data_IF_107674899905
#
_entry.id   IF_107674899905
#
_cell.length_a   1.000
_cell.length_b   1.000
_cell.length_c   1.000
_cell.angle_alpha   90.00
_cell.angle_beta   90.00
_cell.angle_gamma   90.00
#
_symmetry.space_group_name_H-M   'P 1'
#
loop_
_entity.id
_entity.type
_entity.pdbx_description
1 polymer ?
#
# COMPACT_ATOMS: atom_id res chain seq x y z
N UNK A 1 12.56 11.25 17.71
CA UNK A 1 12.86 11.39 16.79
C UNK A 1 11.62 10.26 16.19
N UNK A 2 10.83 10.88 15.45
CA UNK A 2 9.90 10.13 14.94
C UNK A 2 9.56 9.70 13.75
N UNK A 3 9.92 8.24 12.87
CA UNK A 3 9.96 8.29 11.30
C UNK A 3 8.99 8.45 10.26
N UNK A 4 9.05 9.40 9.90
CA UNK A 4 8.22 9.88 8.62
C UNK A 4 7.01 8.65 8.02
N UNK A 5 7.95 7.24 7.77
CA UNK A 5 7.37 6.00 7.10
C UNK A 5 7.75 5.05 7.83
N UNK A 6 7.31 3.83 7.72
CA UNK A 6 7.96 2.94 7.80
C UNK A 6 9.07 1.73 6.80
N UNK A 7 8.50 1.98 6.03
CA UNK A 7 9.41 1.22 4.63
C UNK A 7 9.27 1.93 3.88
N UNK A 8 10.53 2.24 2.83
CA UNK A 8 9.84 2.60 1.43
C UNK A 8 10.13 1.57 0.37
N UNK A 9 9.72 1.24 -0.69
CA UNK A 9 10.12 0.19 -1.48
C UNK A 9 9.92 0.79 -2.59
N UNK A 10 11.06 0.89 -3.23
CA UNK A 10 11.53 1.33 -5.01
C UNK A 10 12.69 0.82 -5.66
N UNK A 11 12.64 -0.89 -4.88
CA UNK A 11 13.49 -1.62 -5.78
C UNK A 11 12.55 -2.88 -7.00
N UNK A 12 13.34 -2.98 -8.41
CA UNK A 12 12.54 -3.98 -9.30
C UNK A 12 12.63 -5.23 -8.59
N UNK A 13 13.68 -5.70 -7.35
CA UNK A 13 13.44 -6.85 -7.20
C UNK A 13 12.12 -7.23 -6.49
N UNK A 14 12.02 -8.79 -6.31
CA UNK A 14 11.22 -8.90 -5.38
C UNK A 14 11.07 -8.73 -3.86
N UNK A 15 9.84 -8.82 -3.38
CA UNK A 15 10.15 -7.40 -1.92
C UNK A 15 8.87 -8.69 -1.13
N UNK A 16 9.19 -8.91 0.15
CA UNK A 16 7.96 -9.97 1.00
C UNK A 16 8.30 -9.01 2.39
N UNK A 17 6.96 -8.16 2.29
CA UNK A 17 7.19 -7.70 4.12
C UNK A 17 6.03 -8.53 4.63
N UNK A 18 6.31 -9.08 6.07
CA UNK A 18 5.47 -10.28 6.72
C UNK A 18 5.93 -9.83 8.20
N UNK A 19 4.91 -9.91 9.16
CA UNK A 19 5.08 -10.26 10.20
C UNK A 19 5.43 -9.05 11.16
N UNK A 20 5.46 -7.43 10.69
CA UNK A 20 5.35 -6.17 11.22
C UNK A 20 4.86 -5.76 11.70
N UNK A 21 5.07 -5.22 12.57
CA UNK A 21 4.49 -4.19 13.22
C UNK A 21 4.44 -2.84 13.00
N UNK A 22 3.57 -1.65 12.64
CA UNK A 22 3.64 -0.58 12.49
C UNK A 22 3.37 0.50 13.29
N UNK A 23 3.73 0.83 14.26
CA UNK A 23 2.75 1.69 14.72
C UNK A 23 3.47 3.38 15.19
N UNK A 24 2.28 4.09 15.06
CA UNK A 24 1.97 5.11 14.96
C UNK A 24 2.91 6.12 14.01
N UNK A 25 3.51 5.29 12.75
CA UNK A 25 4.22 6.24 11.57
C UNK A 25 2.97 7.91 11.38
N UNK A 26 3.71 9.05 11.45
CA UNK A 26 3.19 9.97 11.00
C UNK A 26 2.81 10.28 9.73
N UNK A 27 3.53 9.08 8.29
CA UNK A 27 3.07 9.01 7.59
C UNK A 27 2.80 7.36 6.91
N UNK A 28 2.64 7.20 5.84
CA UNK A 28 2.54 5.94 5.56
C UNK A 28 3.26 4.63 6.25
N UNK A 29 2.54 3.89 6.40
CA UNK A 29 3.37 2.41 7.05
C UNK A 29 4.17 1.87 5.88
N UNK A 30 3.91 2.00 4.69
CA UNK A 30 4.66 1.48 3.52
C UNK A 30 4.32 2.25 2.26
N UNK A 31 5.28 3.07 1.92
CA UNK A 31 5.27 3.28 0.72
C UNK A 31 6.01 2.94 -0.55
N UNK A 32 5.29 2.80 -1.88
CA UNK A 32 6.07 1.82 -2.94
C UNK A 32 6.09 3.09 -4.13
N UNK A 33 7.02 3.25 -4.42
CA UNK A 33 7.71 4.33 -5.26
C UNK A 33 8.55 4.38 -5.75
N UNK A 34 8.18 4.46 -7.35
CA UNK A 34 9.65 4.70 -8.14
C UNK A 34 10.04 5.84 -8.05
N UNK A 35 11.63 5.60 -7.73
CA UNK A 35 12.73 6.87 -8.25
C UNK A 35 12.59 7.79 -9.35
N UNK A 36 12.12 8.52 -9.07
CA UNK A 36 11.88 9.34 -10.95
C UNK A 36 13.61 9.95 -10.55
N UNK A 37 14.43 10.51 -9.84
CA UNK A 37 15.71 10.51 -10.09
C UNK A 37 16.64 10.08 -10.19
N UNK A 38 16.26 8.58 -9.80
CA UNK A 38 17.65 7.64 -10.30
C UNK A 38 17.14 6.98 -11.72
N UNK A 39 17.70 7.59 -12.38
CA UNK A 39 17.57 7.54 -13.99
C UNK A 39 17.42 6.12 -14.48
N UNK A 40 18.35 4.89 -14.15
CA UNK A 40 18.23 3.99 -14.89
C UNK A 40 17.92 2.64 -13.95
N UNK A 41 17.66 2.88 -12.50
CA UNK A 41 17.29 2.04 -11.76
C UNK A 41 15.61 2.55 -11.07
N UNK A 42 15.48 3.60 -11.68
CA UNK A 42 14.21 3.92 -11.39
C UNK A 42 13.33 3.13 -12.74
N UNK A 43 12.14 2.16 -11.82
CA UNK A 43 11.68 1.34 -12.64
C UNK A 43 10.16 1.09 -11.89
N UNK A 44 10.16 0.23 -12.13
CA UNK A 44 8.90 -0.52 -11.94
C UNK A 44 9.08 -1.45 -10.54
N UNK A 45 7.89 -1.19 -9.80
CA UNK A 45 7.99 -1.96 -8.24
C UNK A 45 7.57 -3.08 -8.86
N UNK A 46 7.97 -4.42 -8.57
CA UNK A 46 6.89 -5.78 -9.03
C UNK A 46 7.04 -6.53 -7.98
N UNK A 47 6.14 -7.70 -7.86
CA UNK A 47 6.48 -9.11 -7.26
C UNK A 47 6.21 -8.45 -5.67
N UNK A 48 5.58 -7.56 -5.25
CA UNK A 48 5.77 -7.14 -3.77
C UNK A 48 4.47 -7.97 -2.96
N UNK A 49 4.89 -8.55 -1.78
CA UNK A 49 3.84 -9.43 -1.21
C UNK A 49 3.81 -8.86 0.26
N UNK A 50 2.79 -7.91 0.66
CA UNK A 50 2.50 -7.68 2.09
C UNK A 50 1.83 -8.38 2.69
N UNK A 51 2.11 -8.80 4.00
CA UNK A 51 1.20 -10.54 4.52
C UNK A 51 1.18 -10.04 5.91
N UNK A 52 0.45 -10.15 6.58
CA UNK A 52 0.59 -10.95 8.50
C UNK A 52 1.05 -9.70 8.95
N UNK A 53 1.16 -8.55 8.76
CA UNK A 53 1.41 -7.09 9.33
C UNK A 53 -0.01 -6.55 9.87
N UNK A 54 1.05 -5.61 11.05
CA UNK A 54 -0.18 -4.96 11.82
C UNK A 54 -0.09 -3.62 11.75
N UNK A 55 -0.89 -3.04 11.15
CA UNK A 55 -0.78 -1.31 11.15
C UNK A 55 -1.59 -0.89 12.37
N UNK A 56 -1.16 0.17 13.38
CA UNK A 56 -1.55 0.31 14.06
C UNK A 56 -1.27 1.68 14.18
N UNK A 57 -2.78 2.85 14.09
CA UNK A 57 -2.48 4.38 14.11
C UNK A 57 -1.31 4.90 13.22
N UNK A 58 -1.36 4.17 11.84
CA UNK A 58 -0.36 4.92 11.43
C UNK A 58 -1.27 5.93 10.50
N UNK A 59 -0.31 7.04 10.28
CA UNK A 59 -1.00 8.10 9.11
C UNK A 59 -1.61 7.67 7.72
N UNK A 60 -2.53 8.22 7.30
CA UNK A 60 -2.98 7.30 6.05
C UNK A 60 -2.59 8.65 4.68
N UNK A 61 -2.53 7.37 3.40
CA UNK A 61 -2.86 6.46 3.44
C UNK A 61 -1.73 5.73 4.53
N UNK A 62 -2.25 3.75 4.71
CA UNK A 62 -1.47 3.33 5.61
C UNK A 62 -0.17 2.69 4.54
N UNK A 63 -0.94 2.40 2.89
CA UNK A 63 -0.12 1.35 2.32
C UNK A 63 -0.33 2.40 1.14
N UNK A 64 1.14 3.58 0.62
CA UNK A 64 0.76 4.25 -0.73
C UNK A 64 1.40 3.60 -1.81
N UNK A 65 1.16 3.36 -2.73
CA UNK A 65 1.58 3.04 -3.83
C UNK A 65 1.14 3.86 -4.99
N UNK A 66 2.25 4.86 -5.09
CA UNK A 66 2.31 5.88 -6.35
C UNK A 66 3.62 6.19 -7.04
N UNK A 67 3.36 6.16 -7.99
CA UNK A 67 4.68 6.55 -8.94
C UNK A 67 4.94 8.17 -8.70
N UNK A 68 6.37 8.28 -8.59
CA UNK A 68 6.83 9.84 -8.30
C UNK A 68 6.74 10.67 -9.47
N UNK A 69 6.75 10.49 -10.58
CA UNK A 69 6.41 11.02 -11.72
C UNK A 69 5.07 11.26 -12.08
N UNK A 70 4.37 12.05 -12.83
CA UNK A 70 2.97 12.46 -13.27
C UNK A 70 2.75 12.15 -14.38
N UNK A 71 3.65 11.67 -15.37
CA UNK A 71 3.45 11.03 -16.10
C UNK A 71 2.72 9.30 -16.46
N UNK A 72 1.40 9.50 -16.89
CA UNK A 72 1.01 8.59 -17.10
C UNK A 72 1.27 7.54 -18.17
N UNK A 73 2.37 6.83 -18.37
CA UNK A 73 2.73 6.31 -19.79
C UNK A 73 2.99 4.72 -19.50
N UNK A 74 2.39 4.13 -19.33
CA UNK A 74 2.20 2.49 -18.95
C UNK A 74 1.67 2.24 -17.17
N UNK A 75 1.99 1.44 -16.66
CA UNK A 75 1.61 1.22 -15.33
C UNK A 75 3.19 1.21 -14.76
N UNK A 76 3.31 1.69 -13.79
CA UNK A 76 4.62 1.53 -12.99
C UNK A 76 4.84 0.53 -12.15
N UNK A 77 4.20 0.27 -12.23
CA UNK A 77 3.88 -1.17 -10.82
C UNK A 77 3.75 -2.24 -11.02
N UNK A 78 3.68 -3.82 -11.16
CA UNK A 78 3.21 -5.12 -10.68
C UNK A 78 2.83 -6.00 -10.08
N UNK A 79 1.79 -6.32 -9.91
CA UNK A 79 2.22 -7.95 -8.70
C UNK A 79 2.54 -7.75 -7.52
N UNK A 80 1.44 -6.34 -6.86
CA UNK A 80 1.82 -6.24 -5.61
C UNK A 80 0.21 -6.87 -5.11
N UNK A 81 0.50 -7.83 -4.07
CA UNK A 81 0.04 -8.56 -2.96
C UNK A 81 -0.05 -7.60 -1.85
N UNK A 82 -1.68 -7.44 -0.70
CA UNK A 82 -2.03 -7.26 0.26
C UNK A 82 -2.84 -8.02 0.72
N UNK A 83 -2.35 -8.69 1.74
CA UNK A 83 -3.23 -10.24 2.44
C UNK A 83 -2.87 -10.48 3.66
N UNK A 84 -4.16 -10.61 4.64
CA UNK A 84 -3.66 -10.95 5.86
C UNK A 84 -3.25 -10.10 6.71
N UNK A 85 -3.47 -8.79 6.53
CA UNK A 85 -3.00 -7.74 7.04
C UNK A 85 -3.75 -6.95 8.15
N UNK A 86 -3.84 -6.48 9.25
CA UNK A 86 -4.32 -6.00 9.82
C UNK A 86 -3.96 -4.27 10.42
N UNK A 87 -5.37 -4.10 10.60
CA UNK A 87 -5.49 -2.52 10.09
C UNK A 87 -6.23 -1.63 10.89
N UNK A 88 -5.17 -1.30 11.85
CA UNK A 88 -6.44 -0.45 12.89
C UNK A 88 -5.92 1.20 12.77
N UNK A 89 -7.08 1.70 12.03
CA UNK A 89 -6.90 3.11 11.81
C UNK A 89 -7.53 4.21 12.53
N UNK A 90 -6.65 5.33 12.18
CA UNK A 90 -7.34 6.58 12.73
C UNK A 90 -8.24 7.29 11.71
N UNK A 91 -8.43 7.31 10.80
CA UNK A 91 -8.98 7.95 9.62
C UNK A 91 -9.81 6.96 8.66
N UNK A 92 -9.75 7.34 7.28
CA UNK A 92 -10.28 6.34 6.48
C UNK A 92 -9.85 6.02 5.58
N UNK A 93 -8.48 6.69 5.21
CA UNK A 93 -7.37 6.06 4.10
C UNK A 93 -6.21 4.78 4.68
N UNK A 94 -6.86 3.67 4.10
CA UNK A 94 -5.64 2.83 4.24
C UNK A 94 -5.26 2.50 3.48
N UNK A 95 -5.61 2.26 2.48
CA UNK A 95 -5.01 1.65 1.37
C UNK A 95 -4.99 2.82 -0.01
N UNK A 96 -4.31 3.25 -0.64
CA UNK A 96 -3.99 3.86 -1.92
C UNK A 96 -3.41 3.39 -3.09
N UNK A 97 -3.57 3.17 -4.38
CA UNK A 97 -2.86 2.45 -4.91
C UNK A 97 -3.08 3.43 -6.46
N UNK A 98 -2.28 3.73 -6.84
CA UNK A 98 -2.34 4.29 -8.50
C UNK A 98 -1.25 3.58 -9.59
N UNK A 99 -1.49 3.55 -10.71
CA UNK A 99 -0.72 2.86 -12.10
C UNK A 99 0.06 1.64 -11.46
N UNK A 100 -1.23 0.33 -11.09
CA UNK A 100 -1.04 -0.97 -10.90
C UNK A 100 -1.31 -2.03 -11.73
N UNK A 101 -0.34 -2.75 -11.97
CA UNK A 101 -1.23 -3.73 -13.12
C UNK A 101 -0.82 -5.35 -12.06
N UNK A 102 -2.11 -5.65 -11.31
CA UNK A 102 -2.53 -6.79 -11.21
C UNK A 102 -1.76 -6.53 -9.59
N UNK A 103 -3.25 -5.86 -8.52
CA UNK A 103 -3.22 -5.37 -7.08
C UNK A 103 -3.78 -6.54 -6.28
N UNK A 104 -3.80 -7.21 -5.75
CA UNK A 104 -4.16 -8.22 -4.66
C UNK A 104 -4.75 -8.07 -3.44
N UNK A 105 -5.30 -7.15 -3.40
CA UNK A 105 -6.27 -6.76 -1.76
C UNK A 105 -7.27 -7.88 -1.28
N UNK A 106 -6.35 -8.91 -0.40
CA UNK A 106 -7.53 -10.14 0.41
C UNK A 106 -7.19 -10.15 1.95
N UNK A 107 -8.11 -11.16 2.55
CA UNK A 107 -8.24 -11.37 3.52
C UNK A 107 -7.84 -10.29 4.75
N UNK A 108 -7.67 -9.12 4.49
CA UNK A 108 -7.70 -7.90 5.39
C UNK A 108 -8.75 -7.65 6.51
N UNK A 109 -8.03 -7.30 7.73
CA UNK A 109 -8.81 -7.17 8.62
C UNK A 109 -8.81 -5.06 8.80
N UNK A 110 -9.98 -4.42 9.01
CA UNK A 110 -9.63 -2.98 8.61
C UNK A 110 -10.69 -2.87 10.18
N UNK A 111 -9.99 -2.01 11.07
CA UNK A 111 -10.48 -1.40 12.18
C UNK A 111 -11.03 -0.29 12.24
N UNK A 112 -11.90 0.29 12.00
CA UNK A 112 -12.21 1.86 11.51
C UNK A 112 -13.28 2.27 12.83
N UNK A 113 -12.65 3.81 13.07
CA UNK A 113 -13.20 4.49 14.34
C UNK A 113 -14.56 4.65 14.11
N UNK A 114 -14.91 4.75 12.58
CA UNK A 114 -16.11 4.86 12.53
C UNK A 114 -16.75 3.92 11.53
N UNK A 115 -18.20 4.12 11.77
CA UNK A 115 -18.37 2.88 10.17
C UNK A 115 -18.05 3.48 8.88
N UNK A 116 -17.56 2.51 8.12
CA UNK A 116 -17.32 2.61 7.29
C UNK A 116 -17.07 1.40 6.23
N UNK A 117 -17.26 1.62 4.83
CA UNK A 117 -17.06 0.05 3.78
C UNK A 117 -15.85 0.14 2.85
N UNK A 118 -15.91 -0.62 2.48
CA UNK A 118 -14.58 -1.19 2.00
C UNK A 118 -13.91 -0.27 0.80
N UNK A 119 -15.15 0.22 -0.14
CA UNK A 119 -14.74 1.59 -1.20
C UNK A 119 -14.20 2.60 -0.37
N UNK A 120 -14.63 3.04 0.77
CA UNK A 120 -14.53 4.15 1.49
C UNK A 120 -12.49 3.82 1.76
N UNK A 121 -12.57 3.26 2.23
CA UNK A 121 -11.02 2.59 2.76
C UNK A 121 -9.96 2.33 1.45
N UNK A 122 -9.92 1.81 0.90
CA UNK A 122 -9.35 1.07 -0.64
C UNK A 122 -9.68 2.06 -1.46
N UNK A 123 -8.78 2.84 -2.12
CA UNK A 123 -8.90 3.58 -3.47
C UNK A 123 -7.43 3.58 -4.57
N UNK A 124 -8.07 3.16 -5.54
CA UNK A 124 -7.37 2.68 -6.97
C UNK A 124 -7.87 3.60 -7.41
N UNK A 125 -6.34 4.09 -8.57
CA UNK A 125 -6.55 4.77 -10.00
C UNK A 125 -6.03 4.41 -10.98
N UNK A 126 -6.25 4.67 -12.09
CA UNK A 126 -5.24 3.49 -13.45
C UNK A 126 -4.97 1.74 -12.91
N UNK A 127 -5.48 1.83 -12.00
CA UNK A 127 -5.14 0.21 -11.58
C UNK A 127 -5.82 -0.88 -12.76
N UNK A 128 -5.26 -1.75 -13.22
CA UNK A 128 -5.93 -2.86 -13.48
C UNK A 128 -5.64 -4.10 -13.25
N UNK A 129 -6.44 -5.57 -13.38
CA UNK A 129 -6.53 -6.50 -12.80
C UNK A 129 -6.10 -6.49 -11.34
N UNK A 130 -7.28 -5.94 -11.08
CA UNK A 130 -7.52 -5.81 -9.58
C UNK A 130 -8.36 -7.03 -8.90
N UNK A 131 -7.91 -7.47 -7.49
CA UNK A 131 -8.47 -8.36 -6.81
C UNK A 131 -8.63 -8.17 -5.47
N UNK A 132 -10.05 -7.81 -5.26
CA UNK A 132 -10.77 -8.51 -4.04
C UNK A 132 -11.39 -8.68 -3.50
N UNK A 133 -11.12 -9.40 -2.20
CA UNK A 133 -11.93 -10.59 -1.80
C UNK A 133 -11.65 -11.08 -0.15
N UNK A 134 -12.30 -11.02 0.37
CA UNK A 134 -12.59 -11.73 1.99
C UNK A 134 -11.88 -10.40 3.08
N UNK A 135 -11.99 -9.28 2.33
CA UNK A 135 -11.55 -7.60 3.39
C UNK A 135 -12.82 -7.38 4.49
N UNK A 136 -12.38 -7.65 5.67
CA UNK A 136 -13.78 -7.21 6.75
C UNK A 136 -13.58 -6.13 7.53
N UNK A 137 -14.60 -5.42 7.32
CA UNK A 137 -14.28 -3.94 7.99
C UNK A 137 -15.70 -3.92 9.28
N UNK A 138 -14.46 -3.53 10.36
CA UNK A 138 -14.83 -3.33 12.06
C UNK A 138 -14.78 -2.45 12.38
#
# INVERSE_FOLDING_TARGET
RIPTRGILVSTRRKVLIENNTFFRMQMSGILIADDARSWFESGMVRDVTIRNNNFMECGGPVILISPENDRNEGYVHRNIAITNNRFQLTGTNAISAKSVDGLKITDNLFLSPTPAEISNLIKTQDCENVFMEGNIVQ
#
